data_IF_643897080079
#
_entry.id   IF_643897080079
#
_cell.length_a   1.000
_cell.length_b   1.000
_cell.length_c   1.000
_cell.angle_alpha   90.00
_cell.angle_beta   90.00
_cell.angle_gamma   90.00
#
_symmetry.space_group_name_H-M   'P 1'
#
loop_
_entity.id
_entity.type
_entity.pdbx_description
1 polymer ?
#
# COMPACT_ATOMS: atom_id res chain seq x y z
N UNK A 1 34.11 -56.48 -3.35
CA UNK A 1 33.00 -56.51 -2.70
C UNK A 1 32.79 -56.97 -1.55
N UNK A 2 32.72 -56.32 -0.02
CA UNK A 2 31.12 -55.41 -0.63
C UNK A 2 31.27 -54.28 0.81
N UNK A 3 29.94 -53.72 -0.01
CA UNK A 3 29.09 -52.85 0.88
C UNK A 3 29.76 -51.63 1.24
N UNK A 4 29.18 -50.20 1.09
CA UNK A 4 29.46 -48.74 1.64
C UNK A 4 27.52 -49.20 1.96
N UNK A 5 27.24 -48.48 3.20
CA UNK A 5 25.93 -47.36 3.48
C UNK A 5 26.57 -46.43 4.21
N UNK A 6 26.17 -45.67 3.68
CA UNK A 6 26.54 -44.01 3.93
C UNK A 6 25.68 -43.89 4.84
N UNK A 7 25.97 -43.48 6.42
CA UNK A 7 25.51 -42.33 7.43
C UNK A 7 24.58 -41.36 6.95
N UNK A 8 23.37 -41.77 7.36
CA UNK A 8 21.88 -41.20 6.94
C UNK A 8 21.60 -39.81 7.74
N UNK A 9 22.43 -38.42 7.25
CA UNK A 9 21.86 -37.58 7.62
C UNK A 9 20.81 -37.09 6.97
N UNK A 10 20.14 -36.40 8.20
CA UNK A 10 18.66 -36.17 7.78
C UNK A 10 18.47 -34.32 8.27
N UNK A 11 19.48 -33.96 7.29
CA UNK A 11 18.83 -32.78 7.40
C UNK A 11 17.73 -32.00 6.99
N UNK A 12 16.87 -31.58 8.27
CA UNK A 12 15.82 -31.12 8.61
C UNK A 12 16.00 -29.69 7.74
N UNK A 13 15.92 -30.00 6.24
CA UNK A 13 15.78 -28.51 5.54
C UNK A 13 14.26 -27.98 6.31
N UNK A 14 13.86 -27.25 6.88
CA UNK A 14 12.66 -26.29 6.90
C UNK A 14 12.97 -25.34 6.61
N UNK A 15 13.15 -25.45 5.62
CA UNK A 15 13.03 -23.58 4.35
C UNK A 15 11.56 -23.48 4.91
N UNK A 16 11.36 -22.33 5.67
CA UNK A 16 9.90 -21.66 6.07
C UNK A 16 9.99 -20.97 4.25
N UNK A 17 8.41 -21.41 3.79
CA UNK A 17 8.07 -20.61 2.55
C UNK A 17 8.19 -18.97 2.80
N UNK A 18 9.16 -18.73 2.62
CA UNK A 18 9.30 -17.05 2.30
C UNK A 18 8.50 -16.49 1.06
N UNK A 19 7.10 -15.49 1.85
CA UNK A 19 6.34 -15.12 0.95
C UNK A 19 7.28 -14.65 -0.31
N UNK A 20 7.23 -15.09 -1.44
CA UNK A 20 7.33 -14.57 -3.07
C UNK A 20 6.14 -13.89 -3.16
N UNK A 21 6.08 -12.88 -2.84
CA UNK A 21 5.07 -12.32 -3.53
C UNK A 21 5.49 -11.13 -4.70
N UNK A 22 5.45 -11.91 -6.19
CA UNK A 22 5.62 -11.40 -7.19
C UNK A 22 6.07 -10.11 -7.62
N UNK A 23 7.37 -10.45 -8.13
CA UNK A 23 8.22 -9.42 -9.76
C UNK A 23 6.91 -9.55 -10.26
N UNK A 24 6.11 -8.32 -10.87
CA UNK A 24 6.10 -7.37 -12.03
C UNK A 24 6.42 -6.18 -12.57
N UNK A 25 7.74 -6.66 -13.53
CA UNK A 25 8.42 -5.30 -14.26
C UNK A 25 7.13 -4.95 -14.94
N UNK A 26 6.83 -3.72 -14.96
CA UNK A 26 5.80 -3.42 -15.63
C UNK A 26 6.40 -1.62 -15.85
N UNK A 27 7.26 -1.25 -16.31
CA UNK A 27 8.17 0.15 -16.53
C UNK A 27 6.56 1.04 -16.66
N UNK A 28 5.99 1.13 -15.97
CA UNK A 28 4.93 2.42 -15.83
C UNK A 28 6.02 3.64 -15.22
N UNK A 29 6.44 4.53 -16.18
CA UNK A 29 7.24 5.73 -15.52
C UNK A 29 6.64 6.05 -14.50
N UNK A 30 7.26 5.98 -13.25
CA UNK A 30 7.09 6.69 -12.14
C UNK A 30 7.22 7.88 -12.32
N UNK A 31 6.43 8.74 -12.37
CA UNK A 31 6.66 10.57 -12.07
C UNK A 31 6.99 10.27 -10.56
N UNK A 32 7.93 11.41 -10.03
CA UNK A 32 8.60 11.48 -9.25
C UNK A 32 7.37 11.90 -7.79
N UNK A 33 7.13 11.33 -6.91
CA UNK A 33 6.17 11.83 -5.79
C UNK A 33 6.60 12.93 -5.43
N UNK A 34 7.29 14.29 -5.75
CA UNK A 34 7.10 15.29 -5.84
C UNK A 34 6.56 15.99 -6.61
N UNK A 35 6.50 15.69 -7.94
CA UNK A 35 5.64 16.12 -8.75
C UNK A 35 4.43 15.55 -9.15
N UNK A 36 3.91 14.41 -8.44
CA UNK A 36 2.37 14.49 -8.17
C UNK A 36 1.37 14.47 -7.79
N UNK A 37 0.26 15.50 -8.21
CA UNK A 37 -0.62 16.42 -7.92
C UNK A 37 -2.00 15.57 -6.81
N UNK A 38 -1.28 15.40 -5.19
CA UNK A 38 -2.08 14.47 -4.66
C UNK A 38 -2.81 15.18 -4.29
N UNK A 39 -4.14 14.75 -4.17
CA UNK A 39 -5.21 15.13 -3.29
C UNK A 39 -5.89 14.66 -2.43
N UNK A 40 -5.97 14.99 -0.77
CA UNK A 40 -6.53 14.49 -0.18
C UNK A 40 -8.27 15.24 0.05
N UNK A 41 -9.58 14.39 0.19
CA UNK A 41 -10.89 14.83 0.46
C UNK A 41 -11.90 13.93 1.39
N UNK A 42 -12.16 14.95 2.45
CA UNK A 42 -13.35 13.98 2.84
C UNK A 42 -14.46 13.91 2.17
N UNK A 43 -14.89 12.84 2.09
CA UNK A 43 -16.45 12.10 1.55
C UNK A 43 -17.14 11.87 3.01
N UNK A 44 -18.27 12.62 3.15
CA UNK A 44 -18.98 12.47 4.38
C UNK A 44 -20.47 12.09 3.65
N UNK A 45 -20.70 12.06 2.34
CA UNK A 45 -22.17 12.62 1.41
C UNK A 45 -22.67 10.96 1.54
N UNK A 46 -23.83 10.76 2.16
CA UNK A 46 -24.89 9.42 1.71
C UNK A 46 -23.81 8.43 2.84
N UNK A 47 -23.34 8.67 3.65
CA UNK A 47 -22.68 7.58 4.31
C UNK A 47 -23.40 7.02 6.09
N UNK A 48 -24.26 7.50 6.20
CA UNK A 48 -25.02 7.90 7.36
C UNK A 48 -24.00 7.96 8.65
N UNK A 49 -23.47 9.46 8.49
CA UNK A 49 -22.94 9.83 9.65
C UNK A 49 -20.82 9.44 9.79
N UNK A 50 -20.86 8.29 8.81
CA UNK A 50 -19.59 7.89 8.84
C UNK A 50 -18.83 8.58 7.99
N UNK A 51 -17.35 9.21 7.70
CA UNK A 51 -16.82 10.02 6.93
C UNK A 51 -15.51 8.96 6.42
N UNK A 52 -15.09 9.47 5.24
CA UNK A 52 -14.67 8.65 4.50
C UNK A 52 -12.90 9.43 3.61
N UNK A 53 -12.16 8.97 3.96
CA UNK A 53 -10.84 10.49 3.21
C UNK A 53 -10.71 9.20 2.21
N UNK A 54 -10.90 10.36 1.20
CA UNK A 54 -10.37 9.79 -0.43
C UNK A 54 -9.14 10.29 -0.68
N UNK A 55 -8.05 9.69 -1.15
CA UNK A 55 -6.85 10.41 -1.76
C UNK A 55 -6.92 9.56 -3.24
N UNK A 56 -6.62 10.88 -4.04
CA UNK A 56 -6.68 10.94 -5.68
C UNK A 56 -5.12 11.67 -5.93
N UNK A 57 -5.23 10.97 -7.32
CA UNK A 57 -4.07 11.93 -7.75
C UNK A 57 -2.71 10.89 -8.36
N UNK A 58 -2.89 9.78 -7.65
CA UNK A 58 -1.62 8.88 -7.53
C UNK A 58 -1.22 8.61 -8.49
N UNK A 59 -0.51 9.05 -9.52
CA UNK A 59 0.06 8.25 -10.85
C UNK A 59 0.87 7.38 -10.38
N UNK A 60 0.60 5.86 -10.25
CA UNK A 60 1.55 4.79 -9.91
C UNK A 60 0.62 3.26 -10.26
N UNK A 61 1.58 2.25 -10.10
CA UNK A 61 1.07 1.22 -10.43
C UNK A 61 0.18 0.39 -9.56
N UNK A 62 -0.65 0.14 -9.95
CA UNK A 62 -1.47 -1.24 -8.95
C UNK A 62 -0.96 -1.57 -7.72
N UNK A 63 -0.13 -2.11 -7.88
CA UNK A 63 1.03 -2.86 -6.99
C UNK A 63 0.97 -1.78 -6.43
N UNK A 64 1.60 -0.59 -6.63
CA UNK A 64 2.32 0.41 -5.88
C UNK A 64 1.17 0.98 -4.60
N UNK A 65 -0.14 1.27 -5.31
CA UNK A 65 -1.22 1.79 -5.09
C UNK A 65 -1.30 0.43 -3.71
N UNK A 66 -1.83 -0.60 -4.16
CA UNK A 66 -1.83 -1.93 -2.82
C UNK A 66 -0.90 -1.32 -1.86
N UNK A 67 0.47 -1.10 -2.15
CA UNK A 67 1.50 -1.11 -1.07
C UNK A 67 1.22 0.10 -0.53
N UNK A 68 0.85 1.24 -1.16
CA UNK A 68 0.87 2.54 -0.62
C UNK A 68 -0.68 2.14 0.46
N UNK A 69 -1.07 1.82 0.08
CA UNK A 69 -2.54 1.62 0.80
C UNK A 69 -2.25 0.70 2.15
N UNK A 70 -1.56 -0.06 2.12
CA UNK A 70 -1.12 -1.24 2.75
C UNK A 70 -0.22 -0.44 4.04
N UNK A 71 0.63 0.51 3.64
CA UNK A 71 1.01 1.36 4.92
C UNK A 71 0.29 2.46 5.42
N UNK A 72 -0.71 2.67 4.77
CA UNK A 72 -1.65 3.74 5.80
C UNK A 72 -2.54 3.16 6.37
N UNK A 73 -2.76 1.99 5.96
CA UNK A 73 -3.81 0.72 6.73
C UNK A 73 -2.84 0.44 8.29
N UNK A 74 -1.69 0.27 8.27
CA UNK A 74 -0.64 0.35 9.15
C UNK A 74 -0.56 1.24 9.80
N UNK A 75 -0.12 2.03 9.32
CA UNK A 75 0.00 3.32 10.33
C UNK A 75 -1.03 4.08 11.21
N UNK A 76 -2.58 3.99 10.44
CA UNK A 76 -3.85 4.45 10.70
C UNK A 76 -4.44 3.26 11.61
N UNK A 77 -4.24 2.01 11.85
CA UNK A 77 -4.92 0.90 12.09
C UNK A 77 -6.14 0.76 11.89
N UNK A 78 -6.87 1.63 10.42
CA UNK A 78 -7.73 1.64 9.69
C UNK A 78 -8.27 0.88 8.48
N UNK A 79 -9.35 0.73 8.07
CA UNK A 79 -9.92 0.21 6.90
C UNK A 79 -9.36 1.09 5.83
N UNK A 80 -9.30 0.28 4.53
CA UNK A 80 -9.33 1.20 3.29
C UNK A 80 -9.40 0.49 2.17
N UNK A 81 -9.59 0.43 0.94
CA UNK A 81 -9.79 0.02 -0.25
C UNK A 81 -9.38 1.04 -1.46
N UNK A 82 -8.80 0.36 -3.06
CA UNK A 82 -8.51 1.39 -3.81
C UNK A 82 -9.80 1.03 -4.64
N UNK A 83 -10.39 1.89 -5.11
CA UNK A 83 -11.40 2.43 -5.84
C UNK A 83 -11.50 2.92 -7.15
N UNK A 84 -11.12 2.63 -8.06
CA UNK A 84 -11.48 3.78 -9.39
C UNK A 84 -9.89 4.58 -9.46
N UNK A 85 -8.55 3.66 -8.94
CA UNK A 85 -7.43 4.19 -8.53
C UNK A 85 -7.35 5.48 -7.74
N UNK A 86 -8.13 5.61 -6.73
CA UNK A 86 -8.23 6.13 -5.58
C UNK A 86 -8.08 5.49 -4.37
N UNK A 87 -7.81 6.11 -3.70
CA UNK A 87 -7.30 4.98 -1.91
C UNK A 87 -8.64 5.91 -1.44
N UNK A 88 -9.57 5.07 -0.62
CA UNK A 88 -10.00 5.16 -0.07
C UNK A 88 -9.94 4.52 1.79
N UNK A 89 -9.94 5.40 2.45
CA UNK A 89 -9.80 5.00 3.71
C UNK A 89 -10.99 5.40 4.59
N UNK A 90 -11.17 4.38 5.70
CA UNK A 90 -12.07 5.10 6.73
C UNK A 90 -11.90 5.78 7.79
N UNK A 91 -12.56 6.75 7.95
CA UNK A 91 -12.54 7.78 8.96
C UNK A 91 -12.15 9.25 8.32
N UNK A 92 -11.94 10.09 9.40
CA UNK A 92 -11.68 11.44 9.10
C UNK A 92 -10.20 11.21 9.48
N UNK A 93 -9.02 11.11 8.76
CA UNK A 93 -7.81 11.14 8.62
C UNK A 93 -7.34 11.72 8.11
N UNK A 94 -7.98 13.39 7.47
CA UNK A 94 -7.00 13.35 6.09
C UNK A 94 -5.91 14.48 6.83
N UNK A 95 -6.06 15.21 7.92
CA UNK A 95 -4.71 15.42 8.78
C UNK A 95 -3.76 14.54 8.51
N UNK A 96 -3.96 13.27 9.52
CA UNK A 96 -2.45 12.52 9.37
C UNK A 96 -2.14 11.74 8.24
N UNK A 97 -3.12 11.24 6.96
CA UNK A 97 -2.72 11.26 5.98
C UNK A 97 -2.15 12.40 5.11
N UNK A 98 -2.11 13.69 5.19
CA UNK A 98 -1.42 14.68 4.48
C UNK A 98 -0.19 14.84 5.42
N UNK A 99 0.05 14.60 6.60
CA UNK A 99 1.81 14.37 7.42
C UNK A 99 1.95 13.30 6.35
N UNK A 100 1.70 11.67 6.43
CA UNK A 100 2.17 10.92 6.30
C UNK A 100 2.83 10.69 4.69
N UNK A 101 1.49 11.25 3.94
CA UNK A 101 2.33 11.30 2.93
C UNK A 101 2.87 12.82 2.16
N UNK A 102 3.39 13.64 2.80
CA UNK A 102 4.36 14.80 3.15
C UNK A 102 5.37 14.26 3.08
N UNK A 103 5.63 13.08 4.50
CA UNK A 103 6.76 12.63 4.80
C UNK A 103 7.38 11.41 3.94
N UNK A 104 6.81 10.76 3.51
CA UNK A 104 6.67 9.88 1.90
C UNK A 104 7.21 11.06 0.73
N UNK A 105 7.25 12.27 0.97
CA UNK A 105 7.88 13.21 -0.19
C UNK A 105 6.57 13.63 -1.38
N UNK A 106 5.33 13.14 -1.21
CA UNK A 106 4.74 13.40 -1.97
C UNK A 106 3.65 15.12 -1.76
N UNK A 107 2.97 15.93 -2.69
CA UNK A 107 2.58 16.86 -2.24
C UNK A 107 0.63 16.95 -1.89
N UNK A 108 0.42 16.12 -1.16
CA UNK A 108 -1.13 16.25 -0.56
C UNK A 108 -1.65 17.46 -0.80
N UNK A 109 -2.48 18.14 -1.62
CA UNK A 109 -3.45 19.31 -1.33
C UNK A 109 -5.02 18.56 -0.87
N UNK A 110 -5.62 19.73 0.17
CA UNK A 110 -6.82 19.06 0.87
C UNK A 110 -7.87 19.65 -0.46
N UNK A 111 -8.40 18.66 -1.00
CA UNK A 111 -9.24 18.94 -1.88
C UNK A 111 -10.69 18.86 -1.06
N UNK A 112 -11.53 19.83 -0.15
CA UNK A 112 -12.54 19.43 0.56
C UNK A 112 -13.14 21.09 0.46
N UNK A 113 -13.93 21.40 0.32
CA UNK A 113 -15.28 22.53 0.53
C UNK A 113 -16.15 21.82 1.41
#
# INVERSE_FOLDING_TARGET
>A
MPRDNSKLVYSTDSVVPEKEKATVKTSVEQIRPGQQKVRVRLDRKHRGGKSVTVIEGLRMKNAELRNLLKQLKSRLGTGGAIKDDLLEIQGDRGDTVMTILENMGYKPKRSGG
#
